data_IF_750144590827
#
_entry.id   IF_750144590827
#
_cell.length_a   1.000
_cell.length_b   1.000
_cell.length_c   1.000
_cell.angle_alpha   90.00
_cell.angle_beta   90.00
_cell.angle_gamma   90.00
#
_symmetry.space_group_name_H-M   'P 1'
#
loop_
_entity.id
_entity.type
_entity.pdbx_description
1 polymer ?
#
# COMPACT_ATOMS: atom_id res chain seq x y z
N UNK A 1 -14.56 -17.72 -0.94
CA UNK A 1 -14.01 -16.93 -1.52
C UNK A 1 -12.79 -15.97 -0.19
N UNK A 2 -11.98 -15.98 -0.89
CA UNK A 2 -10.32 -15.74 -0.25
C UNK A 2 -10.52 -14.49 -0.62
N UNK A 3 -10.58 -13.29 0.18
CA UNK A 3 -10.60 -12.01 -0.19
C UNK A 3 -8.96 -11.67 0.20
N UNK A 4 -8.10 -10.44 -0.12
CA UNK A 4 -7.05 -10.53 0.49
C UNK A 4 -7.49 -9.66 1.79
N UNK A 5 -6.68 -9.80 2.60
CA UNK A 5 -6.79 -8.83 4.13
C UNK A 5 -6.54 -7.32 3.91
N UNK A 6 -7.56 -6.99 4.50
CA UNK A 6 -7.19 -5.41 4.22
C UNK A 6 -7.16 -5.11 5.21
N UNK A 7 -6.34 -3.68 6.05
CA UNK A 7 -5.93 -2.83 7.01
C UNK A 7 -5.89 -1.43 6.85
N UNK A 8 -6.70 -0.35 8.05
CA UNK A 8 -6.29 0.61 7.92
C UNK A 8 -5.67 1.14 8.66
N UNK A 9 -5.53 2.56 8.43
CA UNK A 9 -4.87 3.48 9.50
C UNK A 9 -5.26 4.93 9.34
N UNK A 10 -5.27 5.49 10.04
CA UNK A 10 -5.73 7.74 9.89
C UNK A 10 -4.32 7.87 10.02
N UNK A 11 -4.31 8.63 9.30
CA UNK A 11 -2.94 9.78 9.30
C UNK A 11 -3.18 11.69 9.16
N UNK A 12 -2.90 12.09 10.24
CA UNK A 12 -2.87 13.82 9.99
C UNK A 12 -2.28 14.26 9.11
N UNK A 13 -2.71 13.99 7.77
CA UNK A 13 -2.47 14.82 6.51
C UNK A 13 -3.19 14.68 5.34
N UNK A 14 -2.82 15.64 4.50
CA UNK A 14 -3.97 15.63 3.19
C UNK A 14 -3.39 14.22 2.16
N UNK A 15 -3.94 14.33 1.30
CA UNK A 15 -3.91 12.99 0.51
C UNK A 15 -3.04 13.14 -0.51
N UNK A 16 -2.67 14.28 -1.32
CA UNK A 16 -1.67 14.13 -1.98
C UNK A 16 -0.56 13.81 -0.84
N UNK A 17 0.22 14.09 -0.10
CA UNK A 17 1.14 13.79 0.93
C UNK A 17 1.44 12.32 0.65
N UNK A 18 0.09 11.20 1.73
CA UNK A 18 -0.35 10.24 2.03
C UNK A 18 -0.02 9.76 0.78
N UNK A 19 -0.58 9.93 -0.55
CA UNK A 19 -0.20 8.99 -1.93
C UNK A 19 1.15 8.96 -2.46
N UNK A 20 1.70 10.33 -2.25
CA UNK A 20 3.27 10.45 -2.61
C UNK A 20 3.92 9.55 -1.53
N UNK A 21 3.95 9.30 0.05
CA UNK A 21 4.25 8.67 0.84
C UNK A 21 4.09 7.47 0.68
N UNK A 22 2.91 6.55 0.51
CA UNK A 22 2.35 5.29 0.06
C UNK A 22 3.49 4.97 -1.05
N UNK A 23 3.65 5.68 -2.29
CA UNK A 23 4.57 5.13 -3.90
C UNK A 23 5.87 4.90 -3.48
N UNK A 24 6.23 6.00 -2.58
CA UNK A 24 7.75 6.23 -2.35
C UNK A 24 7.97 4.70 -1.45
N UNK A 25 7.27 4.55 -0.33
CA UNK A 25 7.53 3.37 0.34
C UNK A 25 6.97 2.21 -0.50
N UNK A 26 5.80 2.35 -1.55
CA UNK A 26 6.26 1.02 -2.55
C UNK A 26 7.76 0.79 -3.22
N UNK A 27 7.69 1.92 -3.89
CA UNK A 27 8.72 1.37 -4.68
C UNK A 27 10.34 1.44 -3.96
N UNK A 28 10.61 2.18 -2.41
CA UNK A 28 11.88 1.88 -1.88
C UNK A 28 11.97 0.07 -1.31
N UNK A 29 10.53 -0.39 -1.08
CA UNK A 29 10.38 -1.65 -0.31
C UNK A 29 10.17 -2.82 -1.84
N UNK A 30 10.56 -2.34 -2.82
CA UNK A 30 10.16 -3.39 -4.33
C UNK A 30 9.53 -4.17 -4.05
N UNK A 31 8.31 -2.86 -3.83
CA UNK A 31 6.68 -4.04 -4.41
C UNK A 31 6.30 -3.62 -5.25
N UNK A 32 6.13 -4.44 -6.16
CA UNK A 32 5.82 -4.29 -7.69
C UNK A 32 7.27 -3.54 -8.69
N UNK A 33 7.33 -3.87 -10.07
CA UNK A 33 8.23 -3.15 -10.90
C UNK A 33 7.89 -1.92 -11.29
N UNK A 34 6.49 -1.40 -11.62
CA UNK A 34 5.60 -0.07 -11.81
C UNK A 34 4.86 0.13 -10.29
N UNK A 35 4.98 1.33 -9.60
CA UNK A 35 4.12 1.65 -8.83
C UNK A 35 3.07 2.97 -9.61
N UNK A 36 1.79 2.68 -9.18
CA UNK A 36 1.16 4.24 -10.32
C UNK A 36 -0.06 5.11 -9.03
N UNK A 37 0.65 6.36 -9.00
CA UNK A 37 -0.56 7.08 -8.46
C UNK A 37 -1.37 7.62 -9.07
N UNK A 38 -3.22 7.28 -8.87
CA UNK A 38 -4.23 7.42 -9.31
C UNK A 38 -4.66 8.92 -8.24
N UNK A 39 -4.96 10.15 -8.66
CA UNK A 39 -4.95 11.26 -7.95
C UNK A 39 -6.78 11.34 -8.00
N UNK A 40 -7.39 11.16 -9.39
CA UNK A 40 -8.66 11.36 -9.49
C UNK A 40 -9.47 10.54 -8.35
N UNK A 41 -9.15 9.02 -8.19
CA UNK A 41 -9.61 8.08 -7.16
C UNK A 41 -8.53 7.75 -5.80
N UNK A 42 -7.91 8.66 -5.68
CA UNK A 42 -7.23 8.67 -4.24
C UNK A 42 -6.57 7.33 -4.15
N UNK A 43 -5.89 6.67 -4.80
CA UNK A 43 -5.51 5.20 -5.14
C UNK A 43 -3.43 5.12 -5.34
N UNK A 44 -3.03 4.55 -4.98
CA UNK A 44 -1.86 3.94 -5.66
C UNK A 44 -1.96 2.98 -5.47
N UNK A 45 -1.51 1.95 -6.83
CA UNK A 45 -1.53 0.79 -7.36
C UNK A 45 0.19 -0.02 -7.79
N UNK A 46 0.39 -1.22 -7.19
CA UNK A 46 1.48 -1.95 -7.90
C UNK A 46 0.91 -2.62 -9.07
N UNK A 47 2.22 -2.95 -9.79
CA UNK A 47 1.54 -4.50 -10.48
C UNK A 47 2.13 -5.70 -9.70
N UNK A 48 2.29 -6.81 -10.28
CA UNK A 48 2.12 -8.08 -9.81
C UNK A 48 4.15 -7.77 -9.90
N UNK A 49 4.74 -8.20 -8.19
CA UNK A 49 6.42 -8.67 -8.18
C UNK A 49 6.33 -10.38 -8.45
N UNK A 50 6.93 -11.12 -8.97
CA UNK A 50 7.12 -12.27 -9.24
C UNK A 50 8.29 -12.56 -8.26
N UNK A 51 7.84 -13.58 -7.19
CA UNK A 51 9.31 -14.00 -6.35
C UNK A 51 9.38 -15.55 -6.27
N UNK A 52 10.26 -16.27 -7.10
CA UNK A 52 10.17 -17.92 -7.40
C UNK A 52 8.59 -18.30 -7.72
N UNK A 53 7.76 -19.17 -6.66
CA UNK A 53 6.89 -19.43 -7.12
C UNK A 53 5.56 -18.34 -6.52
N UNK A 54 6.23 -16.86 -5.83
CA UNK A 54 5.18 -16.46 -5.16
C UNK A 54 5.08 -15.22 -5.78
N UNK A 55 3.96 -14.71 -6.00
CA UNK A 55 3.85 -13.02 -6.55
C UNK A 55 2.70 -12.11 -5.60
N UNK A 56 3.60 -11.03 -5.28
CA UNK A 56 2.32 -9.86 -4.74
C UNK A 56 2.20 -8.80 -5.32
N UNK A 57 1.07 -7.85 -5.14
CA UNK A 57 0.91 -6.81 -5.41
C UNK A 57 0.02 -6.31 -4.38
N UNK A 58 0.16 -4.95 -4.23
CA UNK A 58 -0.39 -4.24 -3.49
C UNK A 58 -1.15 -3.06 -4.07
N UNK A 59 -2.23 -2.88 -3.40
CA UNK A 59 -3.35 -1.51 -3.36
C UNK A 59 -3.29 -1.02 -2.20
N UNK A 60 -3.33 0.63 -2.38
CA UNK A 60 -3.68 1.07 -1.19
C UNK A 60 -4.84 2.58 -1.69
N UNK A 61 -6.00 2.34 -0.73
CA UNK A 61 -6.81 3.79 -1.15
C UNK A 61 -6.77 4.97 0.14
N UNK A 62 -6.65 5.79 -0.40
CA UNK A 62 -6.94 7.25 0.40
C UNK A 62 -8.23 7.86 0.56
N UNK A 63 -8.89 7.97 1.74
CA UNK A 63 -10.21 8.63 1.96
C UNK A 63 -10.38 9.59 2.78
N UNK A 64 -10.67 10.56 2.64
CA UNK A 64 -10.92 11.86 3.48
C UNK A 64 -11.90 11.72 4.59
N UNK A 65 -11.33 11.95 5.60
CA UNK A 65 -12.17 11.77 6.90
C UNK A 65 -12.85 13.63 7.30
N UNK A 66 -12.06 13.92 7.45
CA UNK A 66 -12.21 15.57 7.70
C UNK A 66 -10.74 16.63 7.23
N UNK A 67 -10.65 17.96 7.23
CA UNK A 67 -10.02 18.81 6.93
C UNK A 67 -7.93 18.66 7.15
N UNK A 68 -8.14 17.51 8.35
CA UNK A 68 -6.38 17.62 8.60
C UNK A 68 -6.25 15.93 8.57
N UNK A 69 -7.48 15.33 8.39
CA UNK A 69 -7.29 13.45 8.43
C UNK A 69 -7.78 12.86 7.07
N UNK A 70 -6.97 11.84 6.75
CA UNK A 70 -7.22 10.41 5.68
C UNK A 70 -7.12 8.97 6.19
N UNK A 71 -7.80 8.42 5.61
CA UNK A 71 -7.98 7.18 6.12
C UNK A 71 -7.18 6.28 4.86
N UNK A 72 -6.03 5.59 5.15
CA UNK A 72 -5.38 5.00 4.21
C UNK A 72 -5.94 3.20 4.91
N UNK A 73 -6.26 2.85 3.41
CA UNK A 73 -6.82 1.30 3.60
C UNK A 73 -5.50 0.55 2.38
N UNK A 74 -4.96 -0.30 3.48
CA UNK A 74 -3.73 -1.20 2.49
C UNK A 74 -4.34 -2.49 2.48
N UNK A 75 -3.90 -3.13 1.17
CA UNK A 75 -4.30 -4.39 0.79
C UNK A 75 -3.33 -4.77 0.11
N UNK A 76 -2.76 -6.25 0.36
CA UNK A 76 -1.51 -7.07 -0.25
C UNK A 76 -2.26 -8.23 -0.70
N UNK A 77 -1.85 -8.39 -1.74
CA UNK A 77 -2.62 -9.53 -2.65
C UNK A 77 -1.33 -10.56 -2.79
N UNK A 78 -1.42 -11.72 -1.74
CA UNK A 78 -0.45 -13.09 -2.18
C UNK A 78 -0.42 -14.15 -2.93
N UNK A 79 -0.08 -14.28 -3.85
CA UNK A 79 -0.65 -15.61 -4.67
C UNK A 79 0.92 -16.62 -5.20
N UNK A 80 0.32 -17.83 -4.97
CA UNK A 80 1.22 -19.19 -4.90
C UNK A 80 0.92 -19.61 -6.37
N UNK A 81 2.37 -19.96 -6.92
CA UNK A 81 2.57 -20.72 -8.39
C UNK A 81 1.93 -22.03 -7.90
N UNK A 82 0.34 -22.81 -8.15
CA UNK A 82 0.07 -24.12 -8.19
C UNK A 82 -0.04 -24.77 -10.09
N UNK A 83 -0.55 -25.79 -9.98
CA UNK A 83 -0.29 -26.85 -11.31
C UNK A 83 -1.47 -26.23 -12.21
N UNK A 84 -2.54 -25.46 -11.26
CA UNK A 84 -3.76 -24.99 -12.28
C UNK A 84 -3.59 -23.27 -12.33
N UNK A 85 -2.67 -22.82 -11.86
CA UNK A 85 -2.41 -20.87 -11.85
C UNK A 85 -2.20 -20.80 -10.43
N UNK A 86 -2.60 -19.12 -10.45
CA UNK A 86 -2.23 -18.66 -9.22
C UNK A 86 -3.60 -18.90 -7.89
N UNK A 87 -2.94 -19.33 -6.94
CA UNK A 87 -3.62 -19.23 -5.88
C UNK A 87 -3.90 -18.27 -4.69
N UNK A 88 -4.87 -17.61 -4.48
CA UNK A 88 -4.31 -16.72 -3.28
C UNK A 88 -3.70 -17.16 -2.08
N UNK A 89 -3.06 -16.56 -1.15
CA UNK A 89 -2.59 -16.79 0.02
C UNK A 89 -2.62 -15.60 1.25
N UNK A 90 -2.80 -16.33 2.11
CA UNK A 90 -2.32 -15.59 3.21
C UNK A 90 -1.14 -15.20 3.76
N UNK A 91 -0.55 -14.44 3.83
CA UNK A 91 1.11 -14.74 4.05
C UNK A 91 1.35 -13.40 5.52
N UNK A 92 0.86 -12.59 4.46
CA UNK A 92 1.12 -11.04 6.10
C UNK A 92 0.21 -11.15 6.82
N UNK A 93 0.36 -11.12 7.87
CA UNK A 93 -0.30 -10.89 9.33
C UNK A 93 -0.24 -9.26 9.66
N UNK A 94 -1.31 -8.97 10.75
CA UNK A 94 -1.39 -7.62 11.58
C UNK A 94 -0.22 -6.82 11.60
N UNK A 95 0.98 -7.30 11.92
CA UNK A 95 2.25 -6.78 12.42
C UNK A 95 2.94 -6.47 11.48
N UNK A 96 3.10 -6.91 10.42
CA UNK A 96 3.40 -6.42 9.25
C UNK A 96 2.86 -5.16 8.02
N UNK A 97 1.42 -5.03 8.50
CA UNK A 97 0.77 -4.47 7.96
C UNK A 97 1.09 -2.85 8.86
N UNK A 98 1.33 -3.26 10.27
CA UNK A 98 1.32 -2.22 11.13
C UNK A 98 2.97 -1.58 10.71
N UNK A 99 3.69 -2.42 10.68
CA UNK A 99 5.33 -1.90 10.28
C UNK A 99 5.37 -1.10 8.98
N UNK A 100 4.60 -1.27 8.01
CA UNK A 100 3.88 -0.73 6.99
C UNK A 100 3.32 0.65 7.10
N UNK A 101 2.50 0.85 8.08
CA UNK A 101 2.22 2.14 8.45
C UNK A 101 3.00 2.93 9.45
N UNK A 102 3.93 1.88 10.26
CA UNK A 102 4.58 3.40 10.55
C UNK A 102 5.86 3.72 9.42
N UNK A 103 6.39 2.87 8.58
CA UNK A 103 7.40 3.24 7.66
C UNK A 103 6.61 4.93 6.50
N UNK A 104 4.94 4.52 6.44
CA UNK A 104 3.81 5.62 5.76
C UNK A 104 4.17 6.66 6.72
N UNK A 105 4.30 6.44 7.61
CA UNK A 105 3.93 7.85 8.90
C UNK A 105 5.40 8.90 8.36
N UNK A 106 6.50 7.79 8.80
CA UNK A 106 7.59 8.80 8.40
C UNK A 106 7.73 9.21 7.06
N UNK A 107 7.16 8.52 6.07
CA UNK A 107 7.54 8.71 5.09
C UNK A 107 6.25 10.36 4.69
N UNK A 108 5.24 10.46 4.99
CA UNK A 108 4.38 11.50 4.84
C UNK A 108 5.17 12.38 5.86
N UNK A 109 5.76 12.74 7.00
CA UNK A 109 6.25 13.71 7.37
C UNK A 109 7.65 14.72 6.86
N UNK A 110 8.50 13.34 5.83
CA UNK A 110 9.53 13.56 4.59
C UNK A 110 8.63 14.49 3.74
N UNK A 111 7.69 14.04 2.83
CA UNK A 111 7.12 14.76 1.85
C UNK A 111 5.79 16.05 2.40
N UNK A 112 6.17 16.12 3.07
CA UNK A 112 5.51 17.40 4.09
C UNK A 112 6.30 18.35 4.26
N UNK A 113 7.57 18.10 5.12
CA UNK A 113 8.48 18.82 5.51
C UNK A 113 9.02 19.44 3.79
N UNK A 114 9.56 18.49 2.62
CA UNK A 114 9.86 18.89 1.03
C UNK A 114 9.20 20.00 0.97
N UNK A 115 7.94 20.28 1.52
CA UNK A 115 7.25 21.59 1.00
C UNK A 115 6.88 22.99 1.92
N UNK A 116 7.86 22.96 2.48
CA UNK A 116 8.62 23.78 3.61
C UNK A 116 9.51 24.46 3.15
#
# INVERSE_FOLDING_TARGET
MTSPDEYRHVYEAKEKYILKAVAGVLEEKKIGRNVAIDYDNNRVDSDFMISGDWRTKTNARVKRINWKECEVTLIVTTEKKTETGWEMRRLLQKEQYDTFFSVIELKVYEEMSRMY
#
